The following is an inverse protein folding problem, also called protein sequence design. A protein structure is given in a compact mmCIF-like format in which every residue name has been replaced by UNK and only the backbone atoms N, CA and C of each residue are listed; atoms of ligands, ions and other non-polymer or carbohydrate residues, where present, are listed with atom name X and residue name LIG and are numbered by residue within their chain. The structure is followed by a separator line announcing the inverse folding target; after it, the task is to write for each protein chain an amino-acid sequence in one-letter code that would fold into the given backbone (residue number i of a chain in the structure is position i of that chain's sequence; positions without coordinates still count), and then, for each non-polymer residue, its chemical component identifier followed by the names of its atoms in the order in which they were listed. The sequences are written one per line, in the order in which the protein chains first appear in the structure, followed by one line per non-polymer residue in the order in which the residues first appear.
data_IF_507639093681
#
_entry.id   IF_507639093681
#
_cell.length_a   1.000
_cell.length_b   1.000
_cell.length_c   1.000
_cell.angle_alpha   90.00
_cell.angle_beta   90.00
_cell.angle_gamma   90.00
#
_symmetry.space_group_name_H-M   'P 1'
#
loop_
_entity.id
_entity.type
_entity.pdbx_description
1 polymer ?
#
# COMPACT_ATOMS: atom_id res chain seq x y z
N UNK A 1 -2.76 -0.53 4.25
CA UNK A 1 -2.98 0.28 5.54
C UNK A 1 -4.54 0.65 6.10
N UNK A 2 -4.48 0.05 7.62
CA UNK A 2 -5.45 0.42 7.76
C UNK A 2 -5.84 1.88 8.64
N UNK A 3 -6.61 2.87 8.72
CA UNK A 3 -6.50 3.53 8.96
C UNK A 3 -8.10 4.24 9.68
N UNK A 4 -8.21 4.17 11.23
CA UNK A 4 -9.11 3.87 12.02
C UNK A 4 -8.40 4.51 13.66
N UNK A 5 -8.65 5.55 13.93
CA UNK A 5 -8.66 6.03 15.25
C UNK A 5 -10.07 6.00 16.15
N UNK A 6 -11.05 6.10 15.46
CA UNK A 6 -12.63 6.50 15.86
C UNK A 6 -13.70 5.68 15.63
N UNK A 7 -13.50 4.52 14.77
CA UNK A 7 -14.42 3.99 14.01
C UNK A 7 -14.57 2.23 14.38
N UNK A 8 -15.66 1.58 14.61
CA UNK A 8 -15.73 0.27 14.71
C UNK A 8 -15.00 -0.78 13.85
N UNK A 9 -14.13 -1.47 14.07
CA UNK A 9 -13.48 -2.51 13.79
C UNK A 9 -14.63 -3.93 13.45
N UNK A 10 -14.95 -4.74 12.55
CA UNK A 10 -13.74 -4.40 10.84
C UNK A 10 -14.70 -3.47 9.95
N UNK A 11 -13.98 -2.14 9.79
CA UNK A 11 -14.42 -1.16 8.72
C UNK A 11 -14.99 -1.68 7.44
N UNK A 12 -15.89 -1.44 6.66
CA UNK A 12 -16.22 -2.11 5.05
C UNK A 12 -15.00 -2.15 4.30
N UNK A 13 -14.66 -1.08 4.11
CA UNK A 13 -12.67 -1.16 3.35
C UNK A 13 -11.65 -1.89 3.54
N UNK A 14 -11.48 -2.69 4.70
CA UNK A 14 -11.08 -3.44 5.36
C UNK A 14 -11.22 -4.41 4.80
N UNK A 15 -12.08 -5.00 4.58
CA UNK A 15 -12.98 -6.39 4.05
C UNK A 15 -12.95 -6.19 2.85
N UNK A 16 -13.00 -5.26 1.93
CA UNK A 16 -12.63 -4.94 0.34
C UNK A 16 -11.48 -5.39 0.50
N UNK A 17 -10.82 -4.36 1.01
CA UNK A 17 -9.17 -4.88 0.74
C UNK A 17 -8.53 -6.35 0.95
N UNK A 18 -8.93 -7.05 1.47
CA UNK A 18 -8.89 -8.53 1.88
C UNK A 18 -9.61 -9.36 1.21
N UNK A 19 -10.23 -8.92 0.89
CA UNK A 19 -10.63 -9.78 -0.59
C UNK A 19 -9.98 -9.50 -1.43
N UNK A 20 -9.71 -8.49 -2.37
CA UNK A 20 -8.42 -8.35 -3.22
C UNK A 20 -7.50 -9.05 -2.83
N UNK A 21 -6.79 -9.01 -1.82
CA UNK A 21 -5.55 -9.80 -1.16
C UNK A 21 -6.00 -10.81 -1.47
N UNK A 22 -6.59 -11.69 -1.09
CA UNK A 22 -6.97 -12.79 -1.09
C UNK A 22 -7.10 -13.47 -2.52
N UNK A 23 -7.74 -13.11 -3.66
CA UNK A 23 -7.88 -12.90 -4.79
C UNK A 23 -6.22 -13.49 -5.69
N UNK A 24 -5.70 -12.07 -4.98
CA UNK A 24 -4.51 -11.85 -6.21
C UNK A 24 -3.32 -12.40 -4.75
N UNK A 25 -3.68 -13.62 -3.86
CA UNK A 25 -3.03 -14.45 -3.54
C UNK A 25 -1.29 -13.66 -2.61
N UNK A 26 -1.54 -12.43 -2.42
CA UNK A 26 -0.11 -11.71 -2.03
C UNK A 26 0.26 -12.32 -0.51
N UNK A 27 1.77 -12.58 -0.44
CA UNK A 27 2.31 -13.41 0.83
C UNK A 27 2.95 -12.71 1.49
N UNK A 28 3.33 -11.47 1.25
CA UNK A 28 4.05 -10.54 2.02
C UNK A 28 3.23 -9.35 2.42
N UNK A 29 2.35 -9.57 3.38
CA UNK A 29 1.64 -8.57 4.32
C UNK A 29 1.82 -7.85 5.38
N UNK A 30 1.86 -6.56 5.55
CA UNK A 30 2.02 -5.78 6.99
C UNK A 30 0.81 -4.76 7.08
N UNK A 31 -0.05 -4.56 8.31
CA UNK A 31 -0.83 -4.20 9.09
C UNK A 31 -0.21 -3.09 9.27
N UNK A 32 -0.86 -1.62 8.86
CA UNK A 32 0.04 -0.23 9.32
C UNK A 32 -1.27 -0.07 9.97
N UNK A 33 -1.26 0.43 11.48
CA UNK A 33 -2.31 1.02 12.32
C UNK A 33 -2.07 2.59 12.59
N UNK A 34 -2.45 3.42 11.82
CA UNK A 34 -2.37 4.94 12.04
C UNK A 34 -2.94 5.61 13.07
N UNK A 35 -2.58 6.87 13.53
CA UNK A 35 -3.22 8.00 14.16
C UNK A 35 -2.82 7.35 15.85
N UNK A 36 -2.53 6.59 16.62
CA UNK A 36 -2.18 5.55 17.29
C UNK A 36 -2.00 7.07 18.54
N UNK A 37 -1.73 8.01 18.01
CA UNK A 37 -1.20 9.43 19.17
C UNK A 37 -2.42 9.93 19.12
N UNK A 38 -4.10 9.69 18.55
CA UNK A 38 -4.87 10.27 19.12
C UNK A 38 -6.23 9.46 20.13
N UNK A 39 -5.41 8.54 20.41
CA UNK A 39 -6.27 7.64 21.22
C UNK A 39 -5.33 6.92 22.57
N UNK A 40 -5.96 6.56 22.93
CA UNK A 40 -5.80 6.31 24.90
C UNK A 40 -5.22 4.57 24.44
N UNK A 41 -4.76 4.25 25.54
CA UNK A 41 -4.06 2.84 25.57
C UNK A 41 -4.71 1.63 25.60
N UNK A 42 -5.47 2.14 26.48
CA UNK A 42 -6.53 1.20 26.55
C UNK A 42 -7.79 0.69 25.19
N UNK A 43 -8.11 1.99 24.50
CA UNK A 43 -8.45 2.11 23.24
C UNK A 43 -7.29 1.17 22.21
N UNK A 44 -5.75 1.35 22.07
CA UNK A 44 -5.22 0.75 21.70
C UNK A 44 -5.18 -0.57 21.78
N UNK A 45 -4.95 -0.99 22.74
CA UNK A 45 -5.21 -2.62 23.39
C UNK A 45 -6.10 -3.11 22.61
N UNK A 46 -7.47 -2.71 22.89
CA UNK A 46 -9.33 -3.32 22.57
C UNK A 46 -8.74 -3.28 21.11
N UNK A 47 -8.48 -2.60 20.05
CA UNK A 47 -8.52 -2.58 18.57
C UNK A 47 -7.57 -3.13 18.19
N UNK A 48 -6.00 -3.41 18.73
CA UNK A 48 -5.33 -4.73 18.54
C UNK A 48 -5.94 -6.17 18.46
N UNK A 49 -6.95 -5.95 19.72
CA UNK A 49 -6.98 -7.61 19.90
C UNK A 49 -8.30 -7.96 18.69
N UNK A 50 -9.46 -6.81 18.68
CA UNK A 50 -9.84 -6.77 17.70
C UNK A 50 -9.48 -7.49 16.05
N UNK A 51 -8.62 -6.34 15.58
CA UNK A 51 -8.31 -6.90 14.45
C UNK A 51 -7.39 -7.98 14.26
N UNK A 52 -6.34 -8.05 15.37
CA UNK A 52 -5.72 -9.80 15.21
C UNK A 52 -7.07 -10.84 16.00
N UNK A 53 -8.35 -10.48 15.79
CA UNK A 53 -9.41 -11.76 15.70
C UNK A 53 -9.78 -11.27 14.82
N UNK A 54 -9.71 -10.33 14.04
CA UNK A 54 -10.79 -10.37 12.67
C UNK A 54 -10.33 -10.79 11.32
N UNK A 55 -8.63 -10.84 11.66
CA UNK A 55 -7.52 -11.51 10.53
C UNK A 55 -7.50 -13.12 10.86
N UNK A 56 -7.59 -13.60 12.10
CA UNK A 56 -7.53 -14.61 12.23
C UNK A 56 -8.34 -15.85 11.42
N UNK A 57 -7.30 -16.52 11.12
CA UNK A 57 -7.91 -17.70 9.99
C UNK A 57 -8.58 -17.21 8.28
N UNK A 58 -7.96 -15.80 8.48
CA UNK A 58 -8.16 -15.15 6.75
C UNK A 58 -6.23 -15.60 6.33
N UNK A 59 -6.01 -14.98 4.92
CA UNK A 59 -4.65 -15.24 4.09
C UNK A 59 -4.06 -14.50 4.70
N UNK A 60 -4.24 -13.31 5.81
CA UNK A 60 -3.77 -12.42 6.29
C UNK A 60 -3.12 -12.45 7.71
N UNK A 61 -3.85 -13.90 8.37
CA UNK A 61 -3.34 -14.45 9.32
C UNK A 61 -2.13 -14.40 9.68
N UNK A 62 -1.70 -13.98 10.83
CA UNK A 62 -0.28 -13.95 11.62
C UNK A 62 0.30 -12.52 11.06
N UNK A 63 -0.05 -11.76 10.14
CA UNK A 63 0.44 -10.50 9.48
C UNK A 63 1.06 -9.40 10.70
N UNK A 64 1.84 -8.97 10.83
CA UNK A 64 2.84 -7.58 12.00
C UNK A 64 1.30 -6.54 11.75
N UNK A 65 1.10 -6.48 12.87
CA UNK A 65 0.05 -4.97 12.86
C UNK A 65 1.00 -4.14 13.91
N UNK A 66 1.55 -3.03 12.99
CA UNK A 66 2.50 -2.22 13.67
C UNK A 66 2.13 -0.82 13.77
N UNK A 67 1.53 -0.10 15.41
CA UNK A 67 0.88 1.30 15.61
C UNK A 67 1.79 2.48 15.15
N UNK A 68 2.11 3.08 14.30
CA UNK A 68 2.72 3.99 14.23
C UNK A 68 1.46 5.56 13.71
N UNK A 69 2.56 6.80 13.97
CA UNK A 69 1.89 7.83 13.75
C UNK A 69 2.73 8.64 12.31
N UNK A 70 1.67 8.83 11.08
CA UNK A 70 2.82 9.18 10.02
C UNK A 70 2.26 10.63 10.32
N UNK A 71 1.71 11.50 11.36
CA UNK A 71 2.03 12.65 11.46
C UNK A 71 3.21 13.50 12.29
N UNK A 72 2.82 12.65 13.34
CA UNK A 72 4.20 12.74 14.10
C UNK A 72 5.44 11.89 13.82
N UNK A 73 5.65 11.33 13.08
CA UNK A 73 6.27 10.22 11.82
C UNK A 73 6.81 9.06 13.38
N UNK A 74 6.27 8.88 14.38
CA UNK A 74 6.48 7.52 15.42
C UNK A 74 6.55 6.18 14.35
N UNK A 75 7.64 5.41 14.53
CA UNK A 75 7.25 4.06 14.01
C UNK A 75 7.50 3.58 12.90
N UNK A 76 7.89 4.94 12.03
CA UNK A 76 8.04 4.63 10.45
C UNK A 76 9.37 4.09 10.01
N UNK A 77 10.33 4.58 10.73
CA UNK A 77 11.73 3.28 10.82
C UNK A 77 11.82 2.24 11.05
N UNK A 78 10.61 1.64 11.94
CA UNK A 78 10.36 -0.05 12.35
C UNK A 78 9.56 -0.41 10.83
N UNK A 79 9.03 0.21 10.34
CA UNK A 79 7.98 -0.33 9.17
C UNK A 79 9.05 0.17 7.66
N UNK A 80 10.27 0.32 7.92
CA UNK A 80 11.32 0.49 6.75
C UNK A 80 11.82 -0.42 7.51
N UNK A 81 12.37 -0.83 8.11
CA UNK A 81 12.59 -1.69 8.51
C UNK A 81 12.21 -3.33 8.44
N UNK A 82 11.16 -3.34 8.38
CA UNK A 82 10.39 -4.18 8.06
C UNK A 82 10.30 -4.85 6.89
N UNK A 83 9.88 -3.38 5.52
CA UNK A 83 9.58 -3.70 4.43
C UNK A 83 11.01 -4.12 3.77
N UNK A 84 12.61 -3.54 4.15
CA UNK A 84 13.78 -4.07 4.24
C UNK A 84 13.89 -5.93 3.97
N UNK A 85 13.58 -5.88 5.49
CA UNK A 85 13.84 -7.58 5.98
C UNK A 85 13.39 -8.67 5.57
N UNK A 86 11.98 -7.92 5.52
CA UNK A 86 11.17 -8.92 5.17
C UNK A 86 10.08 -9.23 3.76
N UNK A 87 10.11 -7.91 3.15
CA UNK A 87 9.06 -8.38 1.93
C UNK A 87 10.69 -8.20 0.79
N UNK A 88 10.88 -9.65 0.02
CA UNK A 88 12.06 -9.79 -1.10
C UNK A 88 11.48 -9.01 -2.29
N UNK A 89 12.74 -8.88 -2.81
CA UNK A 89 12.69 -8.35 -4.12
C UNK A 89 12.10 -9.57 -4.88
N UNK A 90 10.73 -9.04 -5.42
CA UNK A 90 10.65 -10.12 -7.11
C UNK A 90 11.37 -10.62 -8.17
N UNK A 91 11.66 -11.66 -8.44
CA UNK A 91 12.56 -12.25 -9.69
C UNK A 91 12.05 -10.99 -10.78
N UNK A 92 12.71 -10.28 -11.65
CA UNK A 92 12.68 -9.29 -12.68
C UNK A 92 13.15 -10.36 -14.03
N UNK A 93 12.42 -10.36 -15.25
CA UNK A 93 12.80 -10.55 -16.18
C UNK A 93 13.20 -9.54 -17.26
N UNK A 94 14.46 -9.12 -17.30
CA UNK A 94 14.56 -7.82 -17.86
C UNK A 94 14.79 -8.03 -19.49
N UNK A 95 15.34 -9.29 -19.35
CA UNK A 95 15.21 -10.06 -21.32
C UNK A 95 14.27 -10.37 -22.13
N UNK A 96 13.49 -10.38 -21.16
CA UNK A 96 12.01 -10.53 -22.26
C UNK A 96 11.16 -9.15 -23.02
N UNK A 97 10.89 -9.38 -24.12
CA UNK A 97 9.61 -7.59 -24.88
C UNK A 97 9.69 -6.80 -23.19
N UNK A 98 9.87 -5.76 -23.58
CA UNK A 98 9.14 -4.88 -22.44
C UNK A 98 7.29 -4.91 -22.42
N UNK A 99 7.07 -5.13 -21.22
CA UNK A 99 5.63 -4.91 -21.58
C UNK A 99 4.97 -3.83 -20.24
N UNK A 100 4.46 -3.11 -20.23
CA UNK A 100 3.98 -2.24 -19.86
C UNK A 100 2.34 -2.11 -19.20
N UNK A 101 1.70 -1.77 -18.08
CA UNK A 101 0.59 -1.76 -17.75
C UNK A 101 0.03 -0.32 -17.70
N UNK A 102 -0.65 0.32 -18.43
CA UNK A 102 -0.46 1.73 -18.09
C UNK A 102 -2.03 1.49 -17.30
N UNK A 103 -2.14 2.66 -16.33
CA UNK A 103 -2.95 3.10 -14.94
C UNK A 103 -3.26 4.37 -15.24
N UNK A 104 -2.48 5.25 -15.96
CA UNK A 104 -3.10 6.80 -15.27
C UNK A 104 -2.46 7.61 -17.07
N UNK A 105 -3.46 8.48 -17.14
CA UNK A 105 -2.93 9.68 -18.72
C UNK A 105 -2.32 10.81 -18.06
N UNK A 106 -1.75 11.60 -18.56
CA UNK A 106 -1.62 12.46 -18.24
C UNK A 106 -1.63 14.08 -18.89
N UNK A 107 -1.95 14.73 -19.20
CA UNK A 107 -1.62 16.23 -20.11
C UNK A 107 -0.67 16.97 -19.26
N UNK A 108 0.78 17.08 -20.22
CA UNK A 108 1.51 17.78 -19.58
C UNK A 108 2.12 19.07 -19.73
N UNK A 109 0.97 19.22 -21.06
CA UNK A 109 0.18 21.03 -21.84
C UNK A 109 -0.01 21.93 -20.33
N UNK A 110 0.82 23.05 -20.32
CA UNK A 110 -0.11 24.12 -19.49
C UNK A 110 -0.53 24.93 -20.51
N UNK A 111 -1.39 25.96 -19.52
CA UNK A 111 -2.41 26.41 -19.99
C UNK A 111 -1.54 27.66 -21.12
N UNK A 112 -1.80 28.35 -22.29
CA UNK A 112 -0.97 28.70 -23.14
C UNK A 112 0.43 28.59 -23.70
N UNK A 113 0.72 27.34 -24.19
CA UNK A 113 1.47 26.49 -25.10
C UNK A 113 0.94 27.21 -27.01
N UNK A 114 1.85 27.86 -27.45
CA UNK A 114 2.24 27.29 -28.98
C UNK A 114 1.84 26.57 -29.22
N UNK A 115 0.97 26.01 -31.10
CA UNK A 115 1.11 24.54 -31.44
C UNK A 115 2.14 24.33 -31.41
N UNK A 116 3.33 24.73 -31.89
CA UNK A 116 4.59 24.31 -32.09
C UNK A 116 5.49 23.54 -30.75
N UNK A 117 4.99 24.22 -29.71
CA UNK A 117 5.33 23.80 -28.20
C UNK A 117 4.48 22.72 -27.75
N UNK A 118 3.53 22.58 -28.20
CA UNK A 118 2.77 21.27 -27.61
C UNK A 118 3.68 19.81 -27.61
N UNK A 119 3.46 18.76 -26.56
CA UNK A 119 4.22 17.80 -25.88
C UNK A 119 2.90 16.68 -26.32
N UNK A 120 3.56 15.81 -26.10
CA UNK A 120 2.82 14.21 -26.34
C UNK A 120 2.04 14.33 -24.97
N UNK A 121 1.39 13.33 -24.85
CA UNK A 121 0.64 12.76 -23.54
C UNK A 121 1.72 11.70 -23.10
N UNK A 122 1.36 11.90 -21.96
CA UNK A 122 2.57 10.67 -20.78
C UNK A 122 1.64 9.77 -20.14
N UNK A 123 1.50 8.97 -20.52
CA UNK A 123 1.28 7.58 -20.16
C UNK A 123 1.85 6.89 -19.18
N UNK A 124 1.31 7.34 -17.26
CA UNK A 124 1.61 6.59 -16.39
C UNK A 124 1.36 4.98 -16.04
N UNK A 125 2.44 4.21 -15.50
CA UNK A 125 1.83 2.97 -15.57
C UNK A 125 2.96 1.80 -14.78
N UNK A 126 3.05 0.59 -14.56
CA UNK A 126 4.35 -0.04 -14.11
C UNK A 126 4.74 -0.99 -15.10
N UNK A 127 5.81 -1.29 -15.29
CA UNK A 127 7.01 -2.06 -16.21
C UNK A 127 6.58 -3.54 -15.58
N UNK A 128 6.12 -4.53 -16.50
CA UNK A 128 5.47 -5.93 -15.66
C UNK A 128 6.99 -6.77 -15.81
N UNK A 129 7.74 -6.69 -16.90
CA UNK A 129 8.91 -7.14 -17.57
C UNK A 129 9.55 -6.70 -18.83
N UNK A 130 10.89 -7.05 -19.58
CA UNK A 130 11.23 -6.20 -20.01
C UNK A 130 11.91 -5.22 -19.80
N UNK A 131 13.19 -4.43 -19.95
CA UNK A 131 13.72 -2.90 -20.63
C UNK A 131 13.86 -3.08 -21.87
N UNK A 132 13.88 -1.73 -22.71
CA UNK A 132 14.38 -1.49 -23.48
C UNK A 132 15.43 -0.96 -23.58
N UNK A 133 16.81 -1.51 -23.76
CA UNK A 133 17.97 -1.37 -24.14
C UNK A 133 18.35 -0.64 -25.28
#
# INVERSE_FOLDING_TARGET
MISVANESCPQPQIVEHLDVVEIMRLQHIIILRNKVDLIQENVAINQHEAISKFIHGAVVDGAPIIPISAHLKYNIDVVCEYIVKKIPIPQRNFVSPPNTIVIWSFDVNKHGFEVDGIKGGVAGGSIVRGVQM
#
